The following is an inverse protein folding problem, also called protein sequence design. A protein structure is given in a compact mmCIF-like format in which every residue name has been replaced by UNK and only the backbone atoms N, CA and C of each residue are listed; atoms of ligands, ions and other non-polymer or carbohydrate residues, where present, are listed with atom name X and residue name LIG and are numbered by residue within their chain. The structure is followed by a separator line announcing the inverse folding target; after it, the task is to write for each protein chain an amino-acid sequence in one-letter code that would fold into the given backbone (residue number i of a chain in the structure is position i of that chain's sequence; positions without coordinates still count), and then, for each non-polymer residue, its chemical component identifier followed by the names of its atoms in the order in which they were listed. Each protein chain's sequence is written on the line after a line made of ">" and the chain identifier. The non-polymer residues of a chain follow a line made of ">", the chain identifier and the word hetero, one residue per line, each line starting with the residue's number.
data_IF_884132252587
#
_entry.id   IF_884132252587
#
_cell.length_a   1.000
_cell.length_b   1.000
_cell.length_c   1.000
_cell.angle_alpha   90.00
_cell.angle_beta   90.00
_cell.angle_gamma   90.00
#
_symmetry.space_group_name_H-M   'P 1'
#
loop_
_entity.id
_entity.type
_entity.pdbx_description
1 polymer ?
#
# COMPACT_ATOMS: atom_id res chain seq x y z
N UNK A 1 3.67 17.36 -6.68
CA UNK A 1 3.25 16.13 -6.58
C UNK A 1 4.15 14.92 -7.69
N UNK A 2 5.06 14.28 -7.17
CA UNK A 2 6.11 13.35 -8.77
C UNK A 2 5.35 12.07 -8.93
N UNK A 3 5.34 12.05 -10.15
CA UNK A 3 4.70 10.65 -10.73
C UNK A 3 5.18 10.10 -11.63
N UNK A 4 5.36 8.57 -11.72
CA UNK A 4 5.62 7.70 -12.60
C UNK A 4 4.68 6.96 -13.53
N UNK A 5 5.08 6.76 -15.10
CA UNK A 5 3.97 5.65 -15.34
C UNK A 5 5.21 4.70 -16.28
N UNK A 6 4.69 3.16 -15.73
CA UNK A 6 5.82 2.27 -15.98
C UNK A 6 4.70 1.66 -16.93
N UNK A 7 5.55 0.40 -17.88
CA UNK A 7 4.52 -0.94 -18.22
C UNK A 7 5.49 -1.81 -17.45
N UNK A 8 4.91 -2.93 -16.89
CA UNK A 8 5.81 -4.13 -15.87
C UNK A 8 4.82 -5.19 -16.11
N UNK A 9 4.85 -6.23 -17.06
CA UNK A 9 4.29 -7.37 -17.38
C UNK A 9 4.73 -8.67 -16.26
N UNK A 10 5.50 -8.58 -15.43
CA UNK A 10 5.85 -9.25 -14.81
C UNK A 10 5.05 -9.67 -13.12
N UNK A 11 5.27 -10.43 -12.25
CA UNK A 11 4.64 -10.08 -10.92
C UNK A 11 5.26 -9.14 -10.41
N UNK A 12 4.08 -8.26 -9.53
CA UNK A 12 4.53 -7.13 -9.01
C UNK A 12 4.05 -7.33 -7.09
N UNK A 13 5.07 -7.54 -6.29
CA UNK A 13 4.47 -7.64 -5.22
C UNK A 13 4.52 -5.91 -4.51
N UNK A 14 3.13 -5.35 -3.93
CA UNK A 14 2.94 -4.45 -3.10
C UNK A 14 2.80 -4.30 -1.62
N UNK A 15 3.89 -3.97 -1.16
CA UNK A 15 3.87 -3.90 0.39
C UNK A 15 3.39 -2.47 0.83
N UNK A 16 2.53 -2.02 1.48
CA UNK A 16 2.10 -0.70 2.69
C UNK A 16 2.33 -0.98 3.70
N UNK A 17 2.61 0.14 4.35
CA UNK A 17 2.43 0.60 5.94
C UNK A 17 3.31 -0.28 7.01
N UNK A 18 4.88 -0.53 6.41
CA UNK A 18 5.60 -1.28 7.11
C UNK A 18 5.78 -0.71 8.55
N UNK A 19 5.91 0.39 8.68
CA UNK A 19 6.31 1.27 9.79
C UNK A 19 7.73 1.20 10.62
N UNK A 20 8.73 0.32 9.77
CA UNK A 20 9.91 0.42 9.85
C UNK A 20 10.72 1.05 11.09
N UNK A 21 11.12 0.96 12.40
CA UNK A 21 11.22 -0.21 12.64
C UNK A 21 10.17 -1.09 13.61
N UNK A 22 9.17 -0.81 13.65
CA UNK A 22 7.82 -1.48 14.06
C UNK A 22 7.19 -2.95 13.15
N UNK A 23 8.08 -3.31 12.94
CA UNK A 23 7.53 -4.38 11.91
C UNK A 23 8.36 -5.86 12.20
N UNK A 24 8.04 -6.68 11.39
CA UNK A 24 8.66 -8.02 11.41
C UNK A 24 9.61 -8.25 9.99
N UNK A 25 11.08 -7.83 9.95
CA UNK A 25 11.57 -7.89 8.69
C UNK A 25 11.44 -9.59 8.01
N UNK A 26 11.49 -10.35 9.26
CA UNK A 26 12.06 -11.99 8.63
C UNK A 26 10.39 -12.35 7.58
N UNK A 27 9.12 -11.78 8.59
CA UNK A 27 8.58 -11.89 8.08
C UNK A 27 8.49 -11.36 6.65
N UNK A 28 8.67 -9.91 6.45
CA UNK A 28 9.08 -9.32 5.10
C UNK A 28 9.30 -10.22 3.93
N UNK A 29 10.69 -10.52 4.45
CA UNK A 29 11.54 -11.49 3.79
C UNK A 29 10.96 -12.62 3.20
N UNK A 30 10.49 -13.34 4.29
CA UNK A 30 9.67 -14.80 4.09
C UNK A 30 8.77 -14.36 2.53
N UNK A 31 8.02 -13.15 2.72
CA UNK A 31 6.99 -12.89 1.63
C UNK A 31 7.85 -12.88 0.26
N UNK A 32 8.48 -11.73 0.36
CA UNK A 32 9.64 -11.22 -0.85
C UNK A 32 9.85 -12.98 -1.12
N UNK A 33 10.42 -13.69 -1.06
CA UNK A 33 11.03 -15.28 -1.32
C UNK A 33 9.99 -16.08 -1.35
N UNK A 34 8.83 -15.89 -0.94
CA UNK A 34 7.70 -17.01 -1.71
C UNK A 34 6.75 -16.61 -2.83
N UNK A 35 6.94 -15.07 -3.07
CA UNK A 35 6.32 -14.31 -4.12
C UNK A 35 7.48 -14.45 -5.21
N UNK A 36 8.23 -14.47 -5.07
CA UNK A 36 9.38 -13.80 -5.92
C UNK A 36 8.90 -13.12 -6.80
N UNK A 37 8.72 -11.54 -6.38
CA UNK A 37 8.40 -10.55 -7.23
C UNK A 37 9.71 -10.17 -8.42
N UNK A 38 9.38 -9.64 -9.58
CA UNK A 38 9.87 -9.17 -10.50
C UNK A 38 10.43 -7.46 -10.14
N UNK A 39 9.33 -7.28 -9.38
CA UNK A 39 9.05 -5.71 -9.25
C UNK A 39 8.35 -5.92 -7.40
N UNK A 40 9.10 -4.94 -6.60
CA UNK A 40 8.22 -4.67 -5.03
C UNK A 40 7.98 -2.37 -5.43
N UNK A 41 6.75 -2.60 -4.90
CA UNK A 41 6.37 -1.50 -5.12
C UNK A 41 6.37 -1.29 -3.25
N UNK A 42 7.22 -0.52 -2.70
CA UNK A 42 7.08 0.03 -1.94
C UNK A 42 6.03 1.16 -1.15
N UNK A 43 4.77 1.14 -0.44
CA UNK A 43 3.13 2.10 -0.77
C UNK A 43 3.33 3.03 0.54
N UNK A 44 4.21 3.64 0.48
CA UNK A 44 4.45 4.43 1.66
C UNK A 44 4.42 3.99 3.18
N UNK A 45 4.94 4.55 3.99
CA UNK A 45 4.95 4.76 5.38
C UNK A 45 5.17 3.44 5.53
N UNK A 46 7.27 3.26 5.10
CA UNK A 46 7.82 2.32 4.95
C UNK A 46 8.55 2.45 5.99
N UNK A 47 9.13 3.62 6.25
CA UNK A 47 10.36 4.17 7.51
C UNK A 47 10.13 5.58 8.28
N UNK A 48 9.56 5.18 9.48
CA UNK A 48 8.66 6.16 10.28
C UNK A 48 9.30 6.54 11.20
N UNK A 49 11.02 6.01 11.32
CA UNK A 49 11.76 6.73 12.60
C UNK A 49 13.06 7.34 11.62
N UNK A 50 13.27 8.47 12.47
CA UNK A 50 14.36 9.41 12.53
C UNK A 50 15.61 8.50 12.17
N UNK A 51 15.97 8.09 12.99
CA UNK A 51 17.03 7.13 13.57
C UNK A 51 17.73 5.96 12.56
N UNK A 52 16.77 5.75 11.67
CA UNK A 52 17.20 4.67 10.81
C UNK A 52 16.64 4.87 9.24
N UNK A 53 18.01 4.39 7.87
CA UNK A 53 18.10 4.92 7.27
C UNK A 53 17.80 4.05 5.87
N UNK A 54 17.50 4.66 4.45
CA UNK A 54 16.69 3.84 3.51
C UNK A 54 17.65 2.62 3.12
N UNK A 55 18.46 2.74 2.57
CA UNK A 55 19.39 2.16 2.45
C UNK A 55 19.78 1.36 3.31
N UNK A 56 19.91 1.00 4.75
CA UNK A 56 19.67 0.00 5.82
C UNK A 56 18.87 -0.85 5.35
N UNK A 57 17.75 -0.37 5.60
CA UNK A 57 16.28 -1.38 5.59
C UNK A 57 16.33 -1.75 4.56
N UNK A 58 16.58 -1.14 3.25
CA UNK A 58 16.30 -1.92 1.99
C UNK A 58 17.63 -3.50 1.98
N UNK A 59 18.78 -2.90 3.17
CA UNK A 59 20.65 -3.95 3.08
C UNK A 59 19.34 -5.27 4.07
N UNK A 60 18.24 -5.15 4.50
CA UNK A 60 17.68 -5.94 5.65
C UNK A 60 16.81 -7.27 4.38
N UNK A 61 16.54 -6.56 3.57
CA UNK A 61 15.83 -7.40 2.33
C UNK A 61 16.26 -8.06 1.83
N UNK A 62 15.85 -9.47 1.49
CA UNK A 62 16.52 -10.14 0.80
C UNK A 62 16.52 -10.39 -1.07
N UNK A 63 15.68 -9.28 -1.07
CA UNK A 63 15.11 -9.16 -2.68
C UNK A 63 15.36 -7.65 -2.57
N UNK A 64 16.66 -6.77 -3.48
CA UNK A 64 16.70 -5.97 -3.43
C UNK A 64 16.74 -4.94 -4.87
N UNK A 65 16.15 -5.83 -5.43
CA UNK A 65 16.63 -5.51 -7.46
C UNK A 65 14.98 -5.05 -7.32
N UNK A 66 15.00 -3.57 -8.48
CA UNK A 66 13.81 -3.20 -8.69
C UNK A 66 12.47 -2.84 -8.03
N UNK A 67 12.91 -2.10 -7.23
CA UNK A 67 12.02 -1.27 -6.14
C UNK A 67 11.44 -0.26 -6.25
N UNK A 68 10.27 0.30 -6.55
CA UNK A 68 10.03 1.50 -6.16
C UNK A 68 8.97 1.86 -4.97
N UNK A 69 9.70 3.21 -4.41
CA UNK A 69 9.22 3.40 -2.87
C UNK A 69 8.43 5.11 -3.29
N UNK A 70 6.91 4.63 -3.11
CA UNK A 70 6.07 5.79 -2.59
C UNK A 70 5.96 6.19 -1.34
N UNK A 71 6.21 7.81 -1.26
CA UNK A 71 6.11 8.40 -0.15
C UNK A 71 4.81 8.04 0.51
N UNK A 72 4.68 7.87 1.91
CA UNK A 72 3.79 8.13 2.85
C UNK A 72 3.63 9.27 3.80
N UNK A 73 2.70 9.22 4.39
CA UNK A 73 2.64 10.45 5.76
C UNK A 73 3.60 10.28 6.69
N UNK A 74 3.80 9.51 7.47
CA UNK A 74 4.32 9.40 8.35
C UNK A 74 6.00 8.92 8.18
N UNK A 75 6.74 8.45 6.73
CA UNK A 75 7.55 8.58 6.49
C UNK A 75 8.87 9.59 6.36
N UNK A 76 9.85 9.16 6.95
CA UNK A 76 11.26 10.47 7.12
C UNK A 76 11.88 10.65 6.47
N UNK A 77 11.79 9.77 5.54
CA UNK A 77 12.41 10.05 3.93
C UNK A 77 11.64 10.54 2.94
N UNK A 78 12.28 11.14 1.47
CA UNK A 78 11.66 10.91 0.47
C UNK A 78 11.44 10.05 -0.39
N UNK A 79 10.28 9.55 -0.65
CA UNK A 79 10.17 8.34 -1.80
C UNK A 79 10.76 8.67 -3.13
N UNK A 80 10.61 7.97 -3.85
CA UNK A 80 11.01 8.12 -5.24
C UNK A 80 9.93 8.84 -6.22
N UNK A 81 8.57 8.39 -5.69
CA UNK A 81 7.43 9.02 -6.14
C UNK A 81 6.22 9.00 -5.39
N UNK A 82 5.27 9.83 -5.25
CA UNK A 82 3.90 10.32 -4.75
C UNK A 82 2.76 9.74 -5.40
N UNK A 83 2.75 9.05 -6.50
CA UNK A 83 1.97 8.27 -7.15
C UNK A 83 2.39 7.50 -8.55
N UNK A 84 1.82 6.46 -8.78
CA UNK A 84 2.32 5.22 -9.63
C UNK A 84 1.89 5.24 -10.54
N UNK A 85 1.71 5.14 -11.77
CA UNK A 85 0.68 4.19 -12.58
C UNK A 85 1.46 3.07 -13.54
N UNK A 86 1.06 1.74 -13.49
CA UNK A 86 1.46 0.61 -13.91
C UNK A 86 0.48 0.21 -14.51
N UNK A 87 0.99 -0.23 -15.74
CA UNK A 87 0.08 -0.93 -16.76
C UNK A 87 0.88 -2.81 -16.85
N UNK A 88 0.15 -3.67 -16.31
CA UNK A 88 0.93 -5.10 -15.94
C UNK A 88 -0.61 -6.04 -16.67
N UNK A 89 0.22 -6.54 -17.84
CA UNK A 89 -0.86 -7.27 -19.09
C UNK A 89 -1.78 -6.78 -19.42
N UNK A 90 -2.06 -5.03 -20.01
CA UNK A 90 -2.78 -4.43 -20.41
C UNK A 90 -3.81 -3.85 -19.53
N UNK A 91 -4.19 -4.82 -18.19
CA UNK A 91 -4.70 -3.77 -17.10
C UNK A 91 -3.63 -2.80 -16.61
N UNK A 92 -4.52 -1.53 -16.32
CA UNK A 92 -3.95 -0.08 -15.63
C UNK A 92 -3.99 0.16 -14.05
N UNK A 93 -2.99 0.36 -13.43
CA UNK A 93 -3.06 0.49 -11.66
C UNK A 93 -2.74 1.87 -11.46
N UNK A 94 -3.11 2.66 -10.67
CA UNK A 94 -2.86 3.49 -9.96
C UNK A 94 -2.40 3.30 -8.27
N UNK A 95 -0.73 3.61 -8.19
CA UNK A 95 -0.98 3.21 -6.81
C UNK A 95 -0.60 4.44 -6.29
N UNK A 96 -0.92 4.84 -4.51
CA UNK A 96 -0.34 5.55 -3.92
C UNK A 96 -1.01 5.56 -2.40
N UNK A 97 0.02 6.01 -1.64
CA UNK A 97 -0.26 6.22 -0.09
C UNK A 97 -1.76 6.22 0.66
N UNK A 98 -2.21 7.61 0.46
CA UNK A 98 -3.32 7.84 0.82
C UNK A 98 -3.40 9.21 1.40
N UNK A 99 -2.42 9.43 2.40
CA UNK A 99 -2.49 10.94 2.49
C UNK A 99 -2.56 11.81 1.98
N UNK A 100 -2.24 11.89 0.40
CA UNK A 100 -2.16 13.07 -0.88
C UNK A 100 -3.34 14.00 -0.75
N UNK A 101 -4.06 13.66 -0.39
CA UNK A 101 -5.74 14.30 -0.70
C UNK A 101 -6.27 14.53 0.92
N UNK A 102 -5.75 13.91 2.07
CA UNK A 102 -6.74 14.19 3.37
C UNK A 102 -6.69 14.89 4.03
N UNK A 103 -7.64 14.91 5.05
CA UNK A 103 -7.38 16.27 6.19
C UNK A 103 -8.27 15.25 7.47
N UNK A 104 -6.70 15.07 8.67
CA UNK A 104 -7.53 13.75 9.53
C UNK A 104 -7.81 13.78 10.31
N UNK A 105 -8.06 15.16 11.27
CA UNK A 105 -8.29 14.87 12.45
C UNK A 105 -9.23 14.70 12.84
N UNK A 106 -10.70 15.18 11.87
CA UNK A 106 -12.19 14.87 12.20
C UNK A 106 -12.76 13.43 12.09
N UNK A 107 -11.82 12.80 10.89
CA UNK A 107 -12.43 11.53 10.31
C UNK A 107 -11.83 10.57 11.15
N UNK A 108 -10.84 10.58 11.75
CA UNK A 108 -10.46 9.11 12.70
C UNK A 108 -11.96 8.57 13.29
N UNK A 109 -12.53 10.27 13.58
CA UNK A 109 -13.53 9.67 15.22
C UNK A 109 -14.80 8.96 14.57
N UNK A 110 -15.07 9.84 13.54
CA UNK A 110 -16.31 9.03 12.74
C UNK A 110 -16.02 7.56 11.92
N UNK A 111 -14.66 7.26 11.61
CA UNK A 111 -14.15 5.92 10.98
C UNK A 111 -14.77 5.07 12.27
N UNK A 112 -14.28 5.67 13.42
CA UNK A 112 -14.64 4.44 14.37
C UNK A 112 -16.19 4.33 14.52
N UNK A 113 -16.52 4.93 14.68
CA UNK A 113 -18.11 4.87 14.80
C UNK A 113 -18.57 4.03 13.36
N UNK A 114 -18.64 4.01 12.07
CA UNK A 114 -18.77 3.43 10.90
C UNK A 114 -18.06 2.35 10.88
N UNK A 115 -16.81 2.16 11.11
CA UNK A 115 -16.07 0.22 11.59
C UNK A 115 -17.42 -0.35 12.31
N UNK A 116 -17.87 0.04 13.76
CA UNK A 116 -18.69 -0.78 14.65
C UNK A 116 -20.26 -1.01 13.73
N UNK A 117 -20.70 -0.18 13.12
CA UNK A 117 -21.70 -0.08 12.26
C UNK A 117 -21.38 -1.63 11.11
N UNK A 118 -20.23 -1.29 10.38
CA UNK A 118 -19.72 -2.53 9.36
C UNK A 118 -18.43 -2.16 9.53
N UNK A 119 -17.45 -3.30 9.71
CA UNK A 119 -16.17 -3.11 9.38
C UNK A 119 -15.61 -2.17 8.09
N UNK A 120 -16.34 -2.89 6.85
CA UNK A 120 -16.06 -2.20 5.46
C UNK A 120 -16.26 -0.99 5.09
N UNK A 121 -17.16 -0.17 5.54
CA UNK A 121 -17.73 1.49 5.33
C UNK A 121 -16.67 2.06 5.37
N UNK A 122 -15.86 2.43 6.52
CA UNK A 122 -14.43 3.19 6.53
C UNK A 122 -13.37 2.76 5.11
N UNK A 123 -12.95 1.67 4.90
CA UNK A 123 -12.56 1.22 4.08
C UNK A 123 -12.76 1.74 2.15
N UNK A 124 -14.37 1.72 2.35
CA UNK A 124 -15.05 1.70 1.00
C UNK A 124 -15.20 3.23 0.89
N UNK A 125 -15.55 3.80 2.07
CA UNK A 125 -15.85 5.32 1.56
C UNK A 125 -14.13 6.14 1.05
N UNK A 126 -13.07 5.60 1.91
CA UNK A 126 -11.89 6.09 1.62
C UNK A 126 -11.27 5.33 0.20
N UNK A 127 -11.67 4.63 -0.28
CA UNK A 127 -11.62 3.92 -1.92
C UNK A 127 -12.60 5.26 -2.76
N UNK A 128 -13.41 5.61 -2.47
CA UNK A 128 -15.03 6.04 -3.18
C UNK A 128 -14.28 7.76 -3.07
N UNK A 129 -13.71 8.07 -1.97
CA UNK A 129 -13.06 9.48 -1.57
C UNK A 129 -12.35 9.81 -3.04
N UNK A 130 -10.94 8.84 -3.16
CA UNK A 130 -9.95 8.32 -3.95
C UNK A 130 -10.12 8.61 -5.23
N UNK A 131 -11.23 7.91 -5.83
CA UNK A 131 -12.07 7.79 -7.12
C UNK A 131 -12.75 8.88 -7.83
N UNK A 132 -13.22 9.47 -6.77
CA UNK A 132 -13.72 10.92 -7.04
C UNK A 132 -12.63 12.40 -7.17
N UNK A 133 -12.07 12.36 -6.35
CA UNK A 133 -10.60 13.16 -6.35
C UNK A 133 -10.01 13.02 -7.80
N UNK A 134 -8.99 11.73 -8.09
CA UNK A 134 -8.60 11.46 -9.44
C UNK A 134 -9.26 11.39 -10.79
N UNK A 135 -10.43 11.67 -10.26
CA UNK A 135 -11.64 11.46 -11.65
C UNK A 135 -11.21 10.25 -12.80
N UNK A 136 -10.68 9.26 -12.05
CA UNK A 136 -10.52 8.09 -13.02
C UNK A 136 -11.60 6.92 -12.26
N UNK A 137 -12.18 6.74 -13.43
CA UNK A 137 -13.28 5.49 -13.18
C UNK A 137 -13.12 3.88 -13.93
N UNK A 138 -11.77 4.04 -14.83
CA UNK A 138 -11.32 3.02 -15.47
C UNK A 138 -10.18 1.96 -15.08
N UNK A 139 -9.32 2.43 -14.05
CA UNK A 139 -8.24 2.05 -13.56
C UNK A 139 -8.57 1.77 -12.61
N UNK A 140 -7.54 0.62 -11.96
CA UNK A 140 -7.85 0.36 -10.75
C UNK A 140 -6.86 0.89 -9.51
N UNK A 141 -7.64 1.52 -8.48
CA UNK A 141 -6.55 2.03 -7.56
C UNK A 141 -6.30 1.39 -6.35
N UNK A 142 -5.26 1.06 -6.18
CA UNK A 142 -4.45 0.41 -5.17
C UNK A 142 -4.30 1.60 -3.85
N UNK A 143 -4.63 1.72 -2.36
CA UNK A 143 -4.17 2.27 -1.62
C UNK A 143 -3.58 1.34 -0.22
N UNK A 144 -2.45 2.67 0.36
CA UNK A 144 -1.96 1.94 1.93
C UNK A 144 -2.79 2.68 2.49
N UNK A 145 -2.51 3.17 4.02
CA UNK A 145 -2.64 4.07 4.84
C UNK A 145 -3.78 3.93 6.07
N UNK A 146 -4.80 3.33 5.04
CA UNK A 146 -5.96 2.43 5.71
C UNK A 146 -5.77 1.52 7.51
N UNK A 147 -4.45 0.81 6.68
CA UNK A 147 -3.84 -0.45 7.52
C UNK A 147 -5.35 -1.40 7.13
N UNK A 148 -6.28 -1.71 6.07
CA UNK A 148 -7.48 -2.48 6.16
C UNK A 148 -7.07 -3.11 4.53
N UNK A 149 -7.36 -3.95 4.59
CA UNK A 149 -6.73 -5.52 3.45
C UNK A 149 -8.13 -5.72 2.90
N UNK A 150 -8.53 -4.94 2.20
CA UNK A 150 -9.89 -5.06 1.27
C UNK A 150 -9.53 -4.88 -0.37
N UNK A 151 -10.61 -5.41 -1.34
CA UNK A 151 -10.93 -5.05 -2.26
C UNK A 151 -12.23 -4.73 -2.84
N UNK A 152 -12.55 -3.92 -3.01
CA UNK A 152 -13.61 -2.89 -3.60
C UNK A 152 -14.05 -3.27 -5.25
N UNK A 153 -14.53 -4.69 -5.54
CA UNK A 153 -14.66 -4.82 -7.06
C UNK A 153 -15.43 -4.16 -7.95
N UNK A 154 -16.95 -3.51 -7.50
CA UNK A 154 -17.78 -2.39 -7.76
C UNK A 154 -16.95 -1.20 -7.86
N UNK A 155 -16.17 -0.71 -7.38
CA UNK A 155 -15.31 0.34 -7.77
C UNK A 155 -13.79 0.34 -7.96
N UNK A 156 -13.35 -0.80 -8.54
CA UNK A 156 -12.15 -1.63 -9.06
C UNK A 156 -10.83 -0.59 -7.97
N UNK A 157 -11.07 -0.53 -6.65
CA UNK A 157 -10.12 -0.20 -5.57
C UNK A 157 -10.26 -1.54 -4.48
N UNK A 158 -8.52 -1.20 -4.19
CA UNK A 158 -8.07 -2.36 -3.18
C UNK A 158 -7.24 -1.01 -2.01
N UNK A 159 -7.41 -1.41 -0.65
CA UNK A 159 -6.53 -1.39 -0.02
C UNK A 159 -5.74 -2.58 0.61
N UNK A 160 -4.48 -1.59 0.96
CA UNK A 160 -3.13 -2.94 0.80
C UNK A 160 -3.08 -3.61 1.70
N UNK A 161 -3.47 -3.19 3.46
CA UNK A 161 -3.23 -3.61 4.43
C UNK A 161 -2.16 -3.51 5.38
N UNK A 162 -1.58 -3.82 5.68
CA UNK A 162 -0.34 -3.75 6.37
C UNK A 162 0.49 -4.55 7.70
N UNK A 163 1.60 -4.46 7.32
CA UNK A 163 3.17 -5.07 8.02
C UNK A 163 3.34 -4.81 9.31
N UNK A 164 2.64 -3.79 9.78
CA UNK A 164 3.34 -3.52 10.80
C UNK A 164 2.46 -3.83 12.04
N UNK A 165 3.63 -3.99 13.16
CA UNK A 165 2.98 -3.94 14.54
C UNK A 165 2.41 -3.20 15.55
N UNK A 166 2.64 -2.08 14.79
CA UNK A 166 1.68 -0.99 15.29
C UNK A 166 0.50 -1.02 15.27
N UNK A 167 -0.52 -1.21 16.56
CA UNK A 167 -1.96 -0.76 16.47
C UNK A 167 -2.47 0.48 16.00
N UNK A 168 -3.55 0.36 14.34
CA UNK A 168 -4.31 1.57 14.26
C UNK A 168 -5.79 1.05 14.24
N UNK A 169 -6.66 1.91 13.45
CA UNK A 169 -7.72 1.10 13.52
C UNK A 169 -8.44 0.23 12.83
N UNK A 170 -7.36 0.20 11.61
CA UNK A 170 -7.55 -1.28 10.96
C UNK A 170 -5.85 -1.72 11.21
N UNK A 171 -5.66 -3.13 11.56
CA UNK A 171 -4.74 -3.71 11.26
C UNK A 171 -4.63 -4.88 10.67
N UNK A 172 -5.35 -5.20 9.40
CA UNK A 172 -5.44 -6.23 8.30
C UNK A 172 -4.16 -6.60 8.05
N UNK A 173 -3.13 -7.81 8.71
CA UNK A 173 -1.66 -8.31 8.18
C UNK A 173 -1.98 -8.54 6.83
N UNK A 174 -0.95 -7.78 5.73
CA UNK A 174 -1.18 -8.87 4.91
C UNK A 174 -0.48 -7.72 3.60
N UNK A 175 -0.61 -8.15 1.93
CA UNK A 175 0.13 -7.42 1.27
C UNK A 175 -0.58 -7.72 0.20
N UNK A 176 -0.45 -6.96 -0.73
CA UNK A 176 -0.89 -6.78 -2.79
C UNK A 176 -0.02 -7.63 -3.52
N UNK A 177 -0.90 -8.37 -4.62
CA UNK A 177 0.04 -9.29 -5.61
C UNK A 177 -0.75 -8.47 -6.93
N UNK A 178 0.26 -8.10 -7.78
CA UNK A 178 -0.42 -8.06 -9.30
C UNK A 178 0.02 -9.18 -9.64
N UNK A 179 -0.61 -9.58 -11.07
CA UNK A 179 0.03 -10.96 -11.65
C UNK A 179 -1.09 -10.79 -12.89
N UNK A 180 -0.17 -10.76 -13.75
CA UNK A 180 -1.03 -10.96 -15.06
C UNK A 180 -2.07 -10.38 -15.28
N UNK A 181 -2.64 -9.03 -15.04
CA UNK A 181 -3.28 -8.17 -15.05
C UNK A 181 -4.62 -8.70 -13.43
N UNK A 182 -4.11 -9.48 -13.00
CA UNK A 182 -5.09 -10.08 -11.33
C UNK A 182 -4.37 -9.16 -10.42
N UNK A 183 -4.89 -9.47 -9.44
CA UNK A 183 -5.22 -8.43 -7.96
C UNK A 183 -5.19 -9.81 -7.13
N UNK A 184 -4.28 -10.20 -6.45
CA UNK A 184 -4.48 -10.79 -4.85
C UNK A 184 -4.21 -10.12 -4.31
N UNK A 185 -5.09 -10.67 -3.01
CA UNK A 185 -4.83 -9.65 -1.65
C UNK A 185 -4.68 -11.23 -0.79
N UNK A 186 -3.51 -11.02 -0.10
CA UNK A 186 -2.64 -12.28 0.79
C UNK A 186 -2.57 -11.99 2.04
N UNK A 187 -3.20 -12.59 3.11
CA UNK A 187 -3.10 -12.49 4.71
C UNK A 187 -1.99 -12.80 5.10
N UNK A 188 -1.25 -12.45 6.04
CA UNK A 188 0.13 -12.42 6.29
C UNK A 188 -0.14 -13.20 7.66
N UNK A 189 0.14 -14.77 7.90
CA UNK A 189 -0.10 -15.46 8.95
C UNK A 189 0.74 -15.66 9.31
N UNK A 190 1.08 -14.85 10.56
CA UNK A 190 1.90 -14.86 11.81
C UNK A 190 1.48 -15.66 12.42
#
# INVERSE_FOLDING_TARGET
>A
MRKISIEWDGKILVLSDIHYPYCDIDEINKIMLSERPSLTVLLGDIIVSKSEDYRNFIDKLKIRKNIIYVKGDEDKFRGDFDLIKIKNNGKRFILLHGHQYFNENNEYSLAKVLKKMNDNIPPLLFCIFFRIMLRNFKDTIILGHSHALRFFKTINCVNAGTLSNVINLYNDRGYVVLDNGNIKLVQSKI
#
